data_IF_728266412905
#
_entry.id   IF_728266412905
#
_cell.length_a   1.000
_cell.length_b   1.000
_cell.length_c   1.000
_cell.angle_alpha   90.00
_cell.angle_beta   90.00
_cell.angle_gamma   90.00
#
_symmetry.space_group_name_H-M   'P 1'
#
loop_
_entity.id
_entity.type
_entity.pdbx_description
1 polymer ?
#
# COMPACT_ATOMS: atom_id res chain seq x y z
N UNK A 1 21.76 -12.85 3.75
CA UNK A 1 21.70 -12.89 2.28
C UNK A 1 20.84 -11.50 2.33
N UNK A 2 21.48 -10.67 0.68
CA UNK A 2 20.07 -9.92 0.60
C UNK A 2 18.78 -10.75 0.65
N UNK A 3 17.52 -9.92 0.68
CA UNK A 3 16.39 -11.42 0.77
C UNK A 3 15.69 -10.31 -0.53
N UNK A 4 15.52 -11.51 -1.13
CA UNK A 4 15.18 -10.60 -2.66
C UNK A 4 13.69 -10.63 -2.90
N UNK A 5 12.85 -10.23 -1.93
CA UNK A 5 11.37 -10.74 -1.70
C UNK A 5 10.37 -9.04 -1.63
N UNK A 6 9.71 -9.23 -2.18
CA UNK A 6 8.45 -7.96 -2.51
C UNK A 6 7.33 -8.65 -1.62
N UNK A 7 6.87 -7.22 -0.85
CA UNK A 7 5.98 -7.80 -0.01
C UNK A 7 4.32 -6.71 -1.11
N UNK A 8 3.78 -7.44 -1.82
CA UNK A 8 2.60 -6.76 -2.04
C UNK A 8 1.16 -6.38 -1.00
N UNK A 9 0.78 -5.45 -0.94
CA UNK A 9 -0.36 -4.95 -0.23
C UNK A 9 -1.56 -4.33 -0.92
N UNK A 10 -2.49 -4.78 -0.92
CA UNK A 10 -3.92 -4.29 -2.20
C UNK A 10 -4.20 -3.87 -1.25
N UNK A 11 -4.93 -2.56 -1.08
CA UNK A 11 -5.02 -1.28 -0.33
C UNK A 11 -6.85 -0.85 -1.11
N UNK A 12 -7.92 -1.19 0.23
CA UNK A 12 -9.13 -0.12 -0.33
C UNK A 12 -10.12 0.49 1.03
N UNK A 13 -10.10 1.75 0.69
CA UNK A 13 -10.77 2.49 2.06
C UNK A 13 -10.00 2.31 3.53
N UNK A 14 -8.78 2.06 3.41
CA UNK A 14 -8.35 2.11 4.61
C UNK A 14 -7.45 3.15 5.54
N UNK A 15 -8.44 4.45 5.34
CA UNK A 15 -8.03 5.56 5.72
C UNK A 15 -7.62 5.68 7.19
N UNK A 16 -8.12 4.79 8.05
CA UNK A 16 -7.76 4.77 9.46
C UNK A 16 -6.70 4.17 9.62
N UNK A 17 -6.03 3.17 9.52
CA UNK A 17 -5.50 2.38 9.63
C UNK A 17 -3.41 1.87 8.69
N UNK A 18 -4.37 2.82 6.98
CA UNK A 18 -3.27 2.29 6.13
C UNK A 18 -1.62 3.17 6.95
N UNK A 19 -1.77 4.20 7.23
CA UNK A 19 -0.32 4.62 7.84
C UNK A 19 0.19 3.36 9.26
N UNK A 20 -0.42 2.77 10.12
CA UNK A 20 -0.44 2.10 11.32
C UNK A 20 0.40 0.87 10.33
N UNK A 21 -0.70 0.26 9.17
CA UNK A 21 -0.03 -0.96 8.76
C UNK A 21 1.09 -0.91 8.06
N UNK A 22 1.20 0.05 7.31
CA UNK A 22 2.78 -0.13 6.78
C UNK A 22 4.08 0.08 7.68
N UNK A 23 3.41 0.88 8.45
CA UNK A 23 4.30 1.12 9.63
C UNK A 23 4.87 -0.29 10.45
N UNK A 24 4.14 -0.88 10.43
CA UNK A 24 4.32 -2.07 10.72
C UNK A 24 4.90 -3.38 9.98
N UNK A 25 4.55 -3.13 8.55
CA UNK A 25 4.73 -3.85 7.61
C UNK A 25 6.48 -3.52 7.28
N UNK A 26 6.78 -2.38 7.62
CA UNK A 26 8.29 -1.91 7.00
C UNK A 26 9.14 -2.57 8.21
N UNK A 27 8.90 -3.03 9.29
CA UNK A 27 9.77 -3.51 10.34
C UNK A 27 10.51 -5.00 9.92
N UNK A 28 9.18 -5.83 8.94
CA UNK A 28 9.40 -6.91 8.59
C UNK A 28 9.98 -6.94 6.97
N UNK A 29 9.40 -6.08 6.40
CA UNK A 29 10.01 -6.35 4.69
C UNK A 29 10.82 -4.91 4.13
N UNK A 30 11.68 -4.70 3.58
CA UNK A 30 12.42 -3.75 3.04
C UNK A 30 11.48 -2.91 1.91
N UNK A 31 11.23 -4.30 1.13
CA UNK A 31 10.88 -3.59 -0.10
C UNK A 31 9.37 -4.08 0.10
N UNK A 32 8.42 -2.99 -0.35
CA UNK A 32 6.91 -2.88 -0.04
C UNK A 32 6.09 -2.24 -1.43
N UNK A 33 5.44 -2.66 -1.89
CA UNK A 33 4.52 -2.56 -2.97
C UNK A 33 2.68 -2.52 -2.27
N UNK A 34 2.21 -1.06 -2.56
CA UNK A 34 0.87 -0.78 -2.09
C UNK A 34 0.38 -0.62 -3.75
N UNK A 35 -0.95 -1.69 -3.64
CA UNK A 35 -1.63 -1.58 -4.53
C UNK A 35 -3.05 -0.71 -4.15
N UNK A 36 -3.34 0.39 -4.38
CA UNK A 36 -4.21 0.94 -3.93
C UNK A 36 -5.47 1.06 -5.50
N UNK A 37 -6.34 0.15 -5.24
CA UNK A 37 -7.87 -0.28 -5.89
C UNK A 37 -8.64 0.66 -5.70
N UNK A 38 -8.42 2.21 -6.03
CA UNK A 38 -9.34 2.76 -6.30
C UNK A 38 -10.20 3.45 -5.15
N UNK A 39 -9.54 4.01 -4.06
CA UNK A 39 -10.02 4.09 -2.76
C UNK A 39 -10.47 5.93 -3.02
N UNK A 40 -11.61 5.94 -2.11
CA UNK A 40 -12.35 6.83 -1.99
C UNK A 40 -12.33 7.65 -1.09
N UNK A 41 -12.19 7.35 0.30
CA UNK A 41 -12.10 7.27 1.71
C UNK A 41 -11.26 8.41 2.55
N UNK A 42 -9.86 8.89 1.36
CA UNK A 42 -8.95 9.48 1.69
C UNK A 42 -7.80 8.38 1.84
N UNK A 43 -7.81 7.32 1.38
CA UNK A 43 -6.42 6.34 1.77
C UNK A 43 -5.28 6.83 0.39
N UNK A 44 -5.88 7.48 -0.73
CA UNK A 44 -5.21 7.72 -1.58
C UNK A 44 -3.92 8.76 -1.06
N UNK A 45 -4.82 9.48 -0.54
CA UNK A 45 -4.19 10.77 -0.10
C UNK A 45 -3.18 10.77 1.07
N UNK A 46 -3.05 9.42 1.87
CA UNK A 46 -2.19 9.17 2.71
C UNK A 46 -1.06 8.55 2.16
N UNK A 47 -1.45 7.40 1.42
CA UNK A 47 -0.02 6.75 0.57
C UNK A 47 0.38 7.69 -0.33
N UNK A 48 -0.16 8.35 -1.07
CA UNK A 48 0.82 9.33 -1.75
C UNK A 48 1.66 10.41 -0.92
N UNK A 49 1.95 10.36 0.14
CA UNK A 49 2.61 11.10 1.05
C UNK A 49 4.07 10.16 2.07
N UNK A 50 3.60 8.82 1.50
CA UNK A 50 4.87 7.83 1.97
C UNK A 50 6.03 7.83 0.89
N UNK A 51 7.13 8.16 1.32
CA UNK A 51 8.55 7.84 0.62
C UNK A 51 9.01 7.03 0.54
N UNK A 52 8.55 6.05 1.66
CA UNK A 52 9.29 4.37 1.68
C UNK A 52 8.50 3.21 0.83
N UNK A 53 7.52 3.31 0.82
CA UNK A 53 7.31 2.34 -0.39
C UNK A 53 6.69 2.61 -1.42
N UNK A 54 6.51 2.04 -2.60
CA UNK A 54 6.02 1.71 -3.65
C UNK A 54 4.54 2.10 -3.60
N UNK A 55 3.56 2.70 -4.30
CA UNK A 55 2.84 3.32 -4.36
C UNK A 55 1.85 2.62 -6.42
N UNK A 56 1.02 1.76 -6.36
CA UNK A 56 0.27 1.78 -7.93
C UNK A 56 -1.16 2.14 -7.32
N UNK A 57 -1.50 3.04 -8.18
CA UNK A 57 -3.20 3.54 -7.83
C UNK A 57 -4.01 3.10 -9.22
N UNK A 58 -4.77 2.61 -8.73
CA UNK A 58 -5.80 2.41 -9.97
C UNK A 58 -7.04 3.29 -9.77
N UNK A 59 -7.90 3.52 -10.84
CA UNK A 59 -8.42 5.01 -11.35
C UNK A 59 -9.98 4.13 -10.75
N UNK A 60 -10.29 3.03 -10.54
CA UNK A 60 -11.99 2.66 -10.29
C UNK A 60 -10.97 1.05 -9.65
N UNK A 61 -11.99 1.01 -9.00
CA UNK A 61 -11.70 -0.64 -7.84
C UNK A 61 -12.02 -1.77 -8.93
N UNK A 62 -11.13 -2.34 -9.26
CA UNK A 62 -10.49 -3.43 -10.43
C UNK A 62 -11.14 -5.04 -9.38
N UNK A 63 -11.02 -4.93 -8.26
CA UNK A 63 -10.99 -5.95 -7.18
C UNK A 63 -9.77 -6.81 -6.84
N UNK A 64 -9.49 -7.47 -5.92
CA UNK A 64 -8.07 -7.84 -4.98
C UNK A 64 -7.76 -9.12 -5.95
N UNK A 65 -7.98 -9.03 -7.48
CA UNK A 65 -7.29 -10.31 -8.24
C UNK A 65 -6.64 -9.79 -9.32
N UNK A 66 -6.96 -7.94 -9.90
CA UNK A 66 -7.07 -7.46 -11.41
C UNK A 66 -5.93 -6.80 -11.47
#
# INVERSE_FOLDING_TARGET
MPQNFLTALPVFNEVKYVNEVLDLVKQYSDNVLVVDDGSTDGTSEKLAQRTDVIVIEHEQNAGYGA
#
